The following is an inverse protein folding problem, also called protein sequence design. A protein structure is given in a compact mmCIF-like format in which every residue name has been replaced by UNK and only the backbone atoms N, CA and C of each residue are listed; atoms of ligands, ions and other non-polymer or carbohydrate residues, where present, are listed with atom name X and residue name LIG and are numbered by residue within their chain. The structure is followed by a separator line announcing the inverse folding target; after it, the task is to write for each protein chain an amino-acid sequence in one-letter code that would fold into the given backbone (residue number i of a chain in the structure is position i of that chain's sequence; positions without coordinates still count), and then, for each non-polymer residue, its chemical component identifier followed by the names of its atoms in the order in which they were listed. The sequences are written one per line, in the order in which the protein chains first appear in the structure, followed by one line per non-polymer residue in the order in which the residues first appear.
data_IF_352453471812
#
_entry.id   IF_352453471812
#
_cell.length_a   1.000
_cell.length_b   1.000
_cell.length_c   1.000
_cell.angle_alpha   90.00
_cell.angle_beta   90.00
_cell.angle_gamma   90.00
#
_symmetry.space_group_name_H-M   'P 1'
#
loop_
_entity.id
_entity.type
_entity.pdbx_description
1 polymer ?
#
# COMPACT_ATOMS: atom_id res chain seq x y z
N UNK A 1 19.56 -3.36 -9.61
CA UNK A 1 20.34 -3.14 -10.15
C UNK A 1 21.33 -2.59 -9.21
N UNK A 2 23.20 -2.68 -8.73
CA UNK A 2 23.18 -2.50 -7.38
C UNK A 2 23.58 -1.14 -7.27
N UNK A 3 23.97 -0.61 -8.64
CA UNK A 3 24.45 0.87 -8.56
C UNK A 3 22.89 2.08 -8.34
N UNK A 4 21.86 1.66 -8.27
CA UNK A 4 20.16 2.12 -8.31
C UNK A 4 20.14 1.92 -6.60
N UNK A 5 20.30 0.74 -6.26
CA UNK A 5 20.36 0.48 -4.70
C UNK A 5 21.19 1.22 -3.79
N UNK A 6 22.23 2.14 -4.14
CA UNK A 6 22.78 3.17 -3.35
C UNK A 6 22.21 4.04 -3.16
N UNK A 7 21.91 5.33 -3.90
CA UNK A 7 20.99 6.33 -3.77
C UNK A 7 19.61 6.21 -3.13
N UNK A 8 19.75 4.79 -3.03
CA UNK A 8 17.71 4.83 -2.47
C UNK A 8 18.11 4.38 -0.61
N UNK A 9 19.58 4.48 -0.40
CA UNK A 9 20.08 3.94 1.08
C UNK A 9 19.47 2.33 1.26
N UNK A 10 19.48 1.51 0.23
CA UNK A 10 19.15 -0.15 0.47
C UNK A 10 20.57 -0.35 0.92
N UNK A 11 20.68 -1.63 1.69
CA UNK A 11 21.45 -2.23 2.55
C UNK A 11 21.48 -3.51 2.27
N UNK A 12 20.59 -4.00 1.23
CA UNK A 12 20.34 -5.20 0.72
C UNK A 12 21.25 -5.66 -0.38
N UNK A 13 20.98 -6.48 -1.14
CA UNK A 13 22.01 -7.04 -1.87
C UNK A 13 21.18 -7.56 -2.68
N UNK A 14 20.99 -8.05 -4.39
CA UNK A 14 20.40 -9.20 -5.34
C UNK A 14 20.19 -10.27 -4.74
N UNK A 15 21.15 -10.62 -4.49
CA UNK A 15 21.81 -12.15 -4.01
C UNK A 15 20.70 -12.35 -2.44
N UNK A 16 20.78 -11.36 -1.89
CA UNK A 16 19.69 -11.06 -0.56
C UNK A 16 18.21 -11.43 -1.21
N UNK A 17 18.00 -10.96 -1.84
CA UNK A 17 16.39 -10.80 -2.51
C UNK A 17 16.25 -12.32 -2.93
N UNK A 18 16.96 -12.72 -3.70
CA UNK A 18 16.86 -13.95 -4.37
C UNK A 18 16.74 -15.30 -3.42
N UNK A 19 17.94 -15.29 -2.11
CA UNK A 19 17.43 -16.22 -1.13
C UNK A 19 16.58 -16.32 -0.51
N UNK A 20 15.94 -15.06 -0.17
CA UNK A 20 14.57 -15.34 0.54
C UNK A 20 13.70 -15.47 -0.47
N UNK A 21 13.81 -15.01 -2.15
CA UNK A 21 12.40 -15.38 -2.51
C UNK A 21 12.52 -17.23 -2.62
N UNK A 22 13.46 -17.58 -2.47
CA UNK A 22 14.00 -19.22 -2.80
C UNK A 22 13.75 -19.50 -1.64
N UNK A 23 14.16 -19.26 -0.68
CA UNK A 23 13.19 -19.55 1.17
C UNK A 23 12.13 -19.72 1.36
N UNK A 24 11.45 -18.66 0.82
CA UNK A 24 10.19 -18.49 0.81
C UNK A 24 9.36 -20.04 0.14
N UNK A 25 9.67 -19.75 -1.16
CA UNK A 25 9.19 -21.31 -1.89
C UNK A 25 9.41 -22.34 -1.59
N UNK A 26 10.53 -22.71 -1.26
CA UNK A 26 10.97 -24.15 -0.23
C UNK A 26 9.90 -24.01 0.53
N UNK A 27 9.68 -22.95 1.51
CA UNK A 27 8.68 -23.17 2.60
C UNK A 27 7.03 -23.33 1.96
N UNK A 28 6.62 -23.47 1.02
CA UNK A 28 5.57 -23.63 0.03
C UNK A 28 4.92 -22.13 0.63
N UNK A 29 5.44 -21.06 0.88
CA UNK A 29 4.63 -19.74 0.91
C UNK A 29 5.04 -19.08 -0.06
N UNK A 30 3.93 -17.69 -0.42
CA UNK A 30 3.35 -16.99 -1.61
C UNK A 30 4.71 -15.78 -1.35
N UNK A 31 5.19 -15.17 -2.33
CA UNK A 31 5.99 -14.41 -2.40
C UNK A 31 5.94 -13.14 -3.37
N UNK A 32 5.98 -11.79 -3.04
CA UNK A 32 6.06 -10.69 -3.40
C UNK A 32 7.50 -10.06 -3.32
N UNK A 33 7.33 -9.67 -4.17
CA UNK A 33 8.88 -8.44 -4.47
C UNK A 33 8.06 -6.97 -4.26
N UNK A 34 9.27 -5.98 -4.28
CA UNK A 34 8.58 -4.05 -4.21
C UNK A 34 9.59 -3.95 -5.08
N UNK A 35 9.58 -3.25 -6.02
CA UNK A 35 10.44 -2.43 -7.03
C UNK A 35 10.07 -0.73 -7.22
N UNK A 36 11.01 -0.28 -7.02
CA UNK A 36 11.19 1.84 -7.18
C UNK A 36 11.58 1.84 -8.38
N UNK A 37 11.48 2.59 -9.39
CA UNK A 37 11.81 3.23 -10.14
C UNK A 37 11.72 4.54 -10.09
N UNK A 38 12.68 5.49 -11.46
CA UNK A 38 13.09 6.70 -11.00
C UNK A 38 14.12 7.44 -9.88
N UNK A 39 14.54 6.32 -9.83
CA UNK A 39 16.03 6.59 -8.95
C UNK A 39 16.90 7.25 -9.83
N UNK A 40 17.81 8.40 -9.33
CA UNK A 40 18.59 9.32 -9.18
C UNK A 40 19.86 8.41 -9.99
N UNK A 41 19.95 8.40 -11.43
CA UNK A 41 21.01 7.68 -12.24
C UNK A 41 20.11 6.26 -13.01
N UNK A 42 19.23 6.10 -12.73
CA UNK A 42 18.60 4.64 -13.48
C UNK A 42 18.32 5.19 -14.47
N UNK A 43 19.11 4.26 -15.32
CA UNK A 43 18.27 4.15 -16.64
C UNK A 43 17.24 3.49 -17.09
N UNK A 44 16.54 3.58 -18.44
CA UNK A 44 15.54 2.44 -18.98
C UNK A 44 16.67 0.77 -18.97
N UNK A 45 17.25 0.94 -19.87
CA UNK A 45 17.84 -0.60 -19.56
C UNK A 45 18.33 -1.38 -17.91
N UNK A 46 18.64 -0.55 -16.96
CA UNK A 46 18.68 -0.50 -15.31
C UNK A 46 17.78 -1.12 -14.91
N UNK A 47 16.62 -0.70 -15.49
CA UNK A 47 14.90 -0.43 -15.38
C UNK A 47 14.20 -1.77 -15.81
N UNK A 48 14.64 -2.43 -16.93
CA UNK A 48 14.45 -3.17 -17.59
C UNK A 48 15.11 -4.25 -17.21
N UNK A 49 15.92 -4.59 -16.37
CA UNK A 49 16.68 -5.79 -15.96
C UNK A 49 16.23 -5.99 -14.74
N UNK A 50 15.56 -4.61 -13.68
CA UNK A 50 15.39 -5.11 -12.85
C UNK A 50 13.94 -5.90 -12.82
N UNK A 51 13.20 -5.11 -13.67
CA UNK A 51 12.06 -6.12 -13.84
C UNK A 51 11.96 -7.22 -14.63
N UNK A 52 12.66 -7.41 -15.09
CA UNK A 52 13.57 -9.10 -15.68
C UNK A 52 13.52 -9.94 -14.43
N UNK A 53 14.84 -9.86 -13.58
CA UNK A 53 14.96 -9.94 -12.69
C UNK A 53 13.98 -10.59 -11.92
N UNK A 54 13.04 -9.75 -11.12
CA UNK A 54 11.69 -9.68 -10.16
C UNK A 54 10.83 -10.79 -11.41
N UNK A 55 11.21 -11.05 -12.49
CA UNK A 55 10.31 -12.18 -13.51
C UNK A 55 11.05 -13.11 -13.18
N UNK A 56 12.12 -13.42 -13.33
CA UNK A 56 12.63 -15.06 -13.05
C UNK A 56 13.22 -14.75 -12.34
N UNK A 57 12.59 -14.31 -10.56
CA UNK A 57 12.29 -15.07 -9.72
C UNK A 57 11.28 -15.85 -9.10
N UNK A 58 10.27 -15.85 -9.96
CA UNK A 58 8.90 -16.80 -10.35
C UNK A 58 7.92 -16.42 -9.23
N UNK A 59 8.02 -14.80 -8.67
CA UNK A 59 7.35 -14.16 -7.75
C UNK A 59 5.61 -14.63 -8.35
N UNK A 60 5.12 -14.19 -7.36
CA UNK A 60 3.72 -14.52 -7.67
C UNK A 60 2.76 -12.72 -7.52
N UNK A 61 3.86 -12.18 -7.20
CA UNK A 61 3.41 -10.58 -6.80
C UNK A 61 4.18 -9.46 -7.64
N UNK A 62 4.07 -8.42 -7.56
CA UNK A 62 5.19 -7.41 -7.61
C UNK A 62 4.38 -6.48 -7.55
N UNK A 63 5.21 -5.50 -6.87
CA UNK A 63 5.05 -3.77 -6.62
C UNK A 63 6.06 -3.24 -6.99
N UNK A 64 5.56 -2.23 -8.37
CA UNK A 64 6.57 -1.27 -8.95
C UNK A 64 6.27 0.19 -8.80
N UNK A 65 6.90 1.08 -7.88
CA UNK A 65 6.28 2.08 -7.59
C UNK A 65 7.21 3.09 -7.95
N UNK A 66 6.82 4.56 -8.27
CA UNK A 66 7.70 5.32 -8.98
C UNK A 66 8.19 6.06 -7.58
N UNK A 67 9.31 6.63 -7.47
CA UNK A 67 10.35 7.40 -6.33
C UNK A 67 9.30 8.55 -6.08
N UNK A 68 9.06 8.19 -4.60
CA UNK A 68 8.46 10.02 -3.95
C UNK A 68 9.21 10.00 -3.17
N UNK A 69 9.90 11.59 -3.17
CA UNK A 69 11.08 12.00 -2.85
C UNK A 69 9.73 12.89 -1.62
N UNK A 70 10.24 12.80 -0.37
CA UNK A 70 9.62 13.42 0.75
C UNK A 70 11.01 14.55 0.97
N UNK A 71 10.28 16.02 0.81
CA UNK A 71 11.37 16.66 1.42
C UNK A 71 11.98 17.23 2.22
N UNK A 72 11.67 16.58 3.48
CA UNK A 72 12.27 16.28 4.79
C UNK A 72 13.37 15.38 5.11
N UNK A 73 13.66 14.71 3.94
CA UNK A 73 14.41 13.65 4.10
C UNK A 73 16.25 14.05 3.32
N UNK A 74 17.30 13.35 3.72
CA UNK A 74 18.59 13.61 2.85
C UNK A 74 18.44 13.87 1.25
N UNK A 75 16.94 12.53 0.65
CA UNK A 75 17.58 12.78 -0.52
C UNK A 75 16.40 14.47 -1.18
N UNK A 76 15.57 14.61 -0.34
CA UNK A 76 14.59 15.93 -0.86
C UNK A 76 15.87 17.08 -0.51
N UNK A 77 16.04 17.47 0.68
CA UNK A 77 17.38 18.70 0.76
C UNK A 77 18.57 18.13 -0.54
N UNK A 78 18.91 17.31 -1.27
CA UNK A 78 19.84 17.18 -1.62
C UNK A 78 19.49 17.47 -3.29
N UNK A 79 18.17 17.15 -3.41
CA UNK A 79 17.75 17.65 -4.79
C UNK A 79 16.93 19.28 -4.48
N UNK A 80 16.73 19.76 -3.65
CA UNK A 80 16.35 21.20 -3.23
C UNK A 80 17.75 22.02 -3.28
N UNK A 81 18.82 20.88 -2.91
CA UNK A 81 20.05 22.06 -3.39
C UNK A 81 20.78 21.67 -4.09
N UNK A 82 20.00 21.03 -5.39
CA UNK A 82 20.59 20.92 -7.00
C UNK A 82 21.53 19.72 -7.05
N UNK A 83 21.98 18.95 -6.28
CA UNK A 83 22.86 17.65 -6.13
C UNK A 83 22.52 16.70 -6.58
N UNK A 84 21.58 16.45 -6.31
CA UNK A 84 20.63 15.50 -7.05
C UNK A 84 19.42 15.67 -8.01
N UNK A 85 19.30 15.30 -9.49
CA UNK A 85 18.30 15.57 -10.02
C UNK A 85 16.98 15.28 -9.26
N UNK A 86 15.93 15.91 -9.71
CA UNK A 86 14.67 15.84 -9.46
C UNK A 86 14.15 14.30 -10.27
N UNK A 87 13.37 13.31 -9.89
CA UNK A 87 12.62 12.33 -10.68
C UNK A 87 12.01 13.13 -11.80
N UNK A 88 12.09 12.48 -13.34
CA UNK A 88 11.34 13.02 -14.45
C UNK A 88 10.35 12.34 -14.56
N UNK A 89 8.73 12.84 -14.92
CA UNK A 89 7.31 12.47 -14.84
C UNK A 89 7.34 11.37 -16.17
N UNK A 90 7.97 11.88 -16.93
CA UNK A 90 8.37 11.31 -18.56
C UNK A 90 9.11 9.95 -18.62
N UNK A 91 10.25 10.13 -18.03
CA UNK A 91 11.10 9.08 -17.44
C UNK A 91 9.71 7.70 -16.69
N UNK A 92 9.67 8.32 -15.39
CA UNK A 92 8.55 7.59 -14.84
C UNK A 92 7.10 6.87 -15.32
N UNK A 93 6.65 7.62 -16.56
CA UNK A 93 5.50 6.83 -17.03
C UNK A 93 6.23 6.07 -18.13
N UNK A 94 7.76 6.03 -18.65
CA UNK A 94 8.18 5.24 -20.00
C UNK A 94 8.62 3.85 -19.14
N UNK A 95 9.03 3.60 -17.92
CA UNK A 95 8.94 3.15 -16.48
C UNK A 95 8.25 2.21 -16.47
N UNK A 96 7.05 2.92 -16.11
CA UNK A 96 5.95 2.36 -15.83
C UNK A 96 4.77 1.61 -16.90
N UNK A 97 5.29 1.81 -18.13
CA UNK A 97 4.98 1.21 -19.79
C UNK A 97 5.75 0.32 -19.61
N UNK A 98 7.06 0.03 -19.56
CA UNK A 98 8.50 -0.92 -19.72
C UNK A 98 7.52 -2.44 -18.53
N UNK A 99 7.65 -1.92 -17.66
CA UNK A 99 7.03 -2.71 -16.31
C UNK A 99 5.50 -3.13 -16.69
N UNK A 100 4.78 -2.88 -17.36
CA UNK A 100 3.47 -3.29 -18.15
C UNK A 100 3.58 -4.38 -18.10
N UNK A 101 4.58 -3.92 -19.57
CA UNK A 101 4.30 -4.57 -20.72
C UNK A 101 5.58 -6.25 -20.47
N UNK A 102 6.78 -5.69 -19.44
CA UNK A 102 7.03 -6.86 -19.07
C UNK A 102 6.43 -7.89 -18.24
N UNK A 103 5.92 -7.72 -17.19
CA UNK A 103 4.76 -8.27 -16.27
C UNK A 103 3.51 -9.42 -16.99
N UNK A 104 3.04 -8.51 -17.99
CA UNK A 104 1.79 -8.80 -18.74
C UNK A 104 2.55 -10.20 -19.49
N UNK A 105 3.42 -10.13 -19.98
CA UNK A 105 4.28 -11.01 -21.21
C UNK A 105 4.94 -12.29 -20.18
N UNK A 106 5.05 -12.01 -18.83
CA UNK A 106 5.23 -13.09 -17.92
C UNK A 106 3.96 -13.91 -17.10
N UNK A 107 2.69 -13.33 -17.52
CA UNK A 107 1.81 -13.87 -16.62
C UNK A 107 1.16 -12.91 -15.20
N UNK A 108 1.55 -11.96 -15.39
CA UNK A 108 1.53 -11.02 -13.78
C UNK A 108 0.81 -9.78 -14.62
N UNK A 109 -0.55 -10.12 -14.10
CA UNK A 109 -2.01 -9.19 -14.87
C UNK A 109 -2.13 -7.93 -13.68
N UNK A 110 -2.00 -6.66 -14.22
CA UNK A 110 -2.10 -5.80 -13.22
C UNK A 110 -3.60 -5.30 -13.04
N UNK A 111 -3.15 -5.37 -11.71
CA UNK A 111 -5.10 -5.45 -10.52
C UNK A 111 -5.32 -4.37 -10.17
N UNK A 112 -4.31 -3.10 -9.54
CA UNK A 112 -4.65 -1.99 -9.11
C UNK A 112 -3.09 -1.09 -8.81
N UNK A 113 -3.24 0.31 -8.97
CA UNK A 113 -1.94 1.10 -8.99
C UNK A 113 -0.94 0.44 -8.66
N UNK A 114 0.33 0.29 -9.56
CA UNK A 114 1.43 -0.18 -9.17
C UNK A 114 1.47 -1.28 -8.77
N UNK A 115 0.24 -2.60 -8.87
CA UNK A 115 0.46 -4.05 -9.06
C UNK A 115 0.31 -4.52 -9.70
N UNK A 116 0.79 -5.86 -9.31
CA UNK A 116 0.51 -6.97 -10.74
C UNK A 116 0.85 -8.02 -10.44
N UNK A 117 0.17 -8.64 -10.44
CA UNK A 117 -0.04 -10.08 -10.03
C UNK A 117 -0.26 -11.59 -10.86
N UNK A 118 -0.09 -12.80 -10.25
CA UNK A 118 -0.81 -13.75 -11.47
C UNK A 118 -2.24 -13.83 -11.12
N UNK A 119 -3.29 -14.59 -11.61
CA UNK A 119 -4.31 -14.69 -11.30
C UNK A 119 -4.73 -15.45 -10.34
N UNK A 120 -5.38 -14.73 -9.28
CA UNK A 120 -5.61 -15.32 -7.31
C UNK A 120 -4.50 -15.38 -6.69
N UNK A 121 -3.44 -14.13 -6.93
CA UNK A 121 -2.46 -13.94 -6.23
C UNK A 121 -2.58 -12.26 -5.62
N UNK A 122 -3.65 -11.78 -6.11
CA UNK A 122 -3.96 -10.33 -6.19
C UNK A 122 -3.79 -10.08 -4.36
N UNK A 123 -3.30 -8.81 -3.99
CA UNK A 123 -3.35 -8.39 -2.27
C UNK A 123 -5.12 -8.42 -2.03
N UNK A 124 -5.28 -9.40 -1.21
CA UNK A 124 -6.60 -8.89 -0.45
C UNK A 124 -6.77 -7.91 -0.04
N UNK A 125 -5.69 -7.60 0.81
CA UNK A 125 -5.19 -6.12 1.90
C UNK A 125 -5.23 -4.94 1.10
N UNK A 126 -4.79 -4.87 -0.19
CA UNK A 126 -4.93 -3.75 -1.67
C UNK A 126 -6.51 -4.08 -1.93
N UNK A 127 -6.46 -4.54 -2.41
CA UNK A 127 -8.34 -4.74 -2.99
C UNK A 127 -9.24 -4.58 -1.76
N UNK A 128 -9.11 -4.61 -0.47
CA UNK A 128 -9.78 -4.18 0.71
C UNK A 128 -9.96 -2.46 0.47
N UNK A 129 -9.00 -2.05 0.85
CA UNK A 129 -8.69 -0.28 0.74
C UNK A 129 -9.64 0.13 -0.73
N UNK A 130 -9.62 -0.84 -1.61
CA UNK A 130 -10.58 -0.40 -2.87
C UNK A 130 -12.09 -0.40 -2.68
N UNK A 131 -12.28 -1.88 -2.16
CA UNK A 131 -13.79 -1.87 -1.73
C UNK A 131 -14.28 -1.25 -0.24
N UNK A 132 -13.51 -0.48 0.26
CA UNK A 132 -13.37 0.66 1.49
C UNK A 132 -13.94 -0.54 2.22
N UNK A 133 -13.71 -1.84 2.73
CA UNK A 133 -13.88 -2.79 4.03
C UNK A 133 -13.20 -2.04 5.01
N UNK A 134 -13.72 -2.83 6.57
CA UNK A 134 -13.27 -2.36 7.35
C UNK A 134 -11.95 -2.80 7.50
N UNK A 135 -11.18 -2.06 8.03
CA UNK A 135 -9.27 -2.53 8.57
C UNK A 135 -9.03 -2.19 9.92
N UNK A 136 -8.21 -2.80 10.50
CA UNK A 136 -7.54 -2.35 11.86
C UNK A 136 -6.01 -2.08 11.76
N UNK A 137 -5.20 -0.76 12.12
CA UNK A 137 -4.35 -0.42 12.57
C UNK A 137 -3.68 -1.12 13.56
N UNK A 138 -2.82 -1.41 13.27
CA UNK A 138 -1.70 -2.43 14.44
C UNK A 138 -0.19 -1.92 14.79
N UNK A 139 -0.53 -0.84 15.83
CA UNK A 139 1.28 0.01 15.76
C UNK A 139 1.27 0.98 15.98
N UNK A 140 2.10 1.86 16.29
CA UNK A 140 2.64 3.28 16.53
C UNK A 140 2.06 4.31 15.18
N UNK A 141 1.28 4.87 14.98
CA UNK A 141 0.69 5.82 14.19
C UNK A 141 0.13 5.12 13.36
N UNK A 142 -0.88 3.90 13.55
CA UNK A 142 -1.31 2.77 12.58
C UNK A 142 -2.58 3.35 12.46
N UNK A 143 -3.29 3.61 11.43
CA UNK A 143 -4.43 4.08 10.99
C UNK A 143 -5.41 2.42 11.15
N UNK A 144 -6.66 3.35 11.55
CA UNK A 144 -7.87 2.31 11.33
C UNK A 144 -9.50 2.68 10.39
N UNK A 145 -9.94 2.14 9.79
CA UNK A 145 -10.49 2.66 9.11
C UNK A 145 -12.17 1.43 9.28
N UNK A 146 -13.51 2.17 9.83
CA UNK A 146 -14.54 1.60 10.00
C UNK A 146 -15.69 1.88 9.38
N UNK A 147 -16.34 1.46 8.54
CA UNK A 147 -18.17 1.94 8.42
C UNK A 147 -18.58 1.71 9.46
N UNK A 148 -19.31 2.66 9.42
CA UNK A 148 -20.68 2.71 10.60
C UNK A 148 -22.10 2.84 9.58
N UNK A 149 -22.43 1.86 10.33
CA UNK A 149 -24.21 1.76 9.24
C UNK A 149 -24.61 2.31 10.66
N UNK A 150 -25.30 3.32 10.48
CA UNK A 150 -26.15 4.58 10.97
C UNK A 150 -27.79 3.78 11.08
N UNK A 151 -27.84 3.27 12.11
CA UNK A 151 -29.47 2.55 12.14
C UNK A 151 -30.44 2.81 12.50
N UNK A 152 -30.99 3.83 11.48
CA UNK A 152 -32.34 4.59 12.16
C UNK A 152 -32.78 3.89 13.46
N UNK A 153 -32.33 4.57 14.59
CA UNK A 153 -33.20 4.18 15.87
C UNK A 153 -34.50 4.87 15.98
N UNK A 154 -35.37 3.60 15.74
CA UNK A 154 -36.75 3.62 15.92
C UNK A 154 -37.19 3.33 17.49
N UNK A 155 -36.76 4.61 17.99
CA UNK A 155 -36.95 4.77 19.67
C UNK A 155 -38.56 5.31 19.27
N UNK A 156 -39.50 4.77 19.30
CA UNK A 156 -40.81 4.97 19.35
C UNK A 156 -41.98 3.80 19.59
N UNK A 157 -42.54 3.66 20.21
CA UNK A 157 -43.88 2.46 20.65
C UNK A 157 -44.52 2.12 19.60
N UNK A 158 -44.27 0.94 19.81
CA UNK A 158 -45.29 0.05 18.86
C UNK A 158 -46.44 0.29 19.51
N UNK A 159 -47.02 0.64 18.56
CA UNK A 159 -48.97 0.84 19.16
C UNK A 159 -49.67 1.42 17.35
N UNK A 160 -49.92 0.32 16.78
CA UNK A 160 -50.82 0.52 16.04
C UNK A 160 -50.99 1.29 14.72
N UNK A 161 -50.50 0.70 13.52
CA UNK A 161 -51.75 0.94 12.07
C UNK A 161 -50.99 0.01 11.10
N UNK A 162 -51.39 -0.72 10.47
CA UNK A 162 -51.87 -0.98 9.01
C UNK A 162 -51.88 -0.13 7.90
N UNK A 163 -50.59 -0.11 7.35
CA UNK A 163 -50.27 0.59 6.15
C UNK A 163 -49.08 -0.08 5.54
N UNK A 164 -48.75 -1.07 4.77
CA UNK A 164 -48.51 -1.30 3.44
C UNK A 164 -47.64 -0.15 2.92
N UNK A 165 -46.58 1.12 3.45
CA UNK A 165 -46.02 2.17 2.59
C UNK A 165 -44.30 0.98 2.55
N UNK A 166 -44.31 1.55 1.54
CA UNK A 166 -42.61 1.30 1.10
C UNK A 166 -41.84 2.21 1.30
N UNK A 167 -40.99 2.09 2.93
CA UNK A 167 -40.03 2.62 3.58
C UNK A 167 -38.54 2.64 2.98
N UNK A 168 -38.54 2.86 1.95
CA UNK A 168 -36.99 3.38 1.74
C UNK A 168 -36.30 3.87 2.95
N UNK A 169 -36.01 3.53 3.54
CA UNK A 169 -34.84 4.13 4.84
C UNK A 169 -33.79 4.20 3.68
N UNK A 170 -33.25 5.83 3.41
CA UNK A 170 -31.85 6.03 2.79
C UNK A 170 -31.03 5.70 4.38
N UNK A 171 -30.13 4.54 4.21
CA UNK A 171 -28.93 3.89 5.04
C UNK A 171 -28.32 4.79 4.73
N UNK A 172 -27.66 6.40 5.42
CA UNK A 172 -26.87 6.74 5.46
C UNK A 172 -25.36 5.85 6.26
N UNK A 173 -24.76 5.39 5.17
CA UNK A 173 -23.17 4.80 5.72
C UNK A 173 -22.10 6.04 5.98
N UNK A 174 -21.64 6.25 6.93
CA UNK A 174 -20.93 7.12 7.70
C UNK A 174 -19.60 6.47 8.15
N UNK A 175 -18.00 6.61 7.42
CA UNK A 175 -16.84 5.65 7.36
C UNK A 175 -16.37 6.76 8.50
N UNK A 176 -15.83 6.14 9.21
CA UNK A 176 -14.70 6.68 10.38
C UNK A 176 -13.26 6.08 9.78
N UNK A 177 -12.23 7.34 10.28
CA UNK A 177 -10.85 6.76 10.32
C UNK A 177 -10.44 7.51 11.45
N UNK A 178 -9.40 6.54 12.19
CA UNK A 178 -8.78 6.58 13.44
C UNK A 178 -7.63 6.46 13.25
N UNK A 179 -6.56 6.63 14.29
CA UNK A 179 -5.14 6.50 14.47
C UNK A 179 -4.89 6.53 15.55
N UNK A 180 -3.54 5.41 15.69
CA UNK A 180 -2.78 5.22 17.32
C UNK A 180 -2.00 6.33 17.30
N UNK A 181 -1.54 6.35 18.84
CA UNK A 181 -0.36 7.57 19.39
C UNK A 181 1.12 7.22 18.26
N UNK A 182 1.15 7.92 17.70
CA UNK A 182 2.71 7.82 16.64
C UNK A 182 3.94 7.84 17.15
N UNK A 183 3.84 7.99 18.30
CA UNK A 183 5.15 7.89 19.33
C UNK A 183 5.31 6.95 19.87
N UNK A 184 6.35 5.71 19.32
CA UNK A 184 6.59 4.19 19.95
C UNK A 184 6.46 3.69 21.80
N UNK A 185 7.19 4.95 22.17
CA UNK A 185 7.49 4.86 23.34
C UNK A 185 6.08 5.22 24.26
N UNK A 186 5.44 5.67 23.69
CA UNK A 186 4.09 6.71 24.25
C UNK A 186 2.87 5.64 24.24
N UNK A 187 3.04 4.85 22.60
CA UNK A 187 2.12 3.85 22.66
C UNK A 187 2.46 3.11 22.90
N UNK A 188 3.52 2.06 23.44
CA UNK A 188 4.03 1.15 24.17
C UNK A 188 3.48 1.37 25.57
N UNK A 189 3.43 2.89 26.47
CA UNK A 189 2.89 2.82 27.56
C UNK A 189 1.96 2.75 27.55
N UNK A 190 1.12 2.90 26.88
CA UNK A 190 -0.27 2.92 26.81
C UNK A 190 -0.87 1.39 26.26
N UNK A 191 -0.18 0.49 25.87
CA UNK A 191 -0.35 -1.09 25.83
C UNK A 191 -0.14 -1.74 26.98
N UNK A 192 1.26 -0.94 27.76
CA UNK A 192 1.53 -2.04 28.65
C UNK A 192 0.50 -0.98 29.49
N UNK A 193 0.01 -0.32 30.28
CA UNK A 193 -1.05 0.09 30.99
C UNK A 193 -2.42 -0.28 30.64
N UNK A 194 -2.52 -1.25 29.28
CA UNK A 194 -3.73 -1.47 29.30
C UNK A 194 -4.78 -0.89 28.57
N UNK A 195 -4.58 0.38 28.61
CA UNK A 195 -5.48 1.36 27.34
C UNK A 195 -5.47 0.94 25.84
N UNK A 196 -6.25 1.50 25.37
CA UNK A 196 -6.02 1.46 23.72
C UNK A 196 -5.44 2.45 23.48
N UNK A 197 -4.46 2.64 22.57
CA UNK A 197 -3.40 3.38 22.24
C UNK A 197 -4.01 4.71 21.58
N UNK A 198 -5.22 4.75 21.28
CA UNK A 198 -6.08 6.16 20.42
C UNK A 198 -5.62 7.03 20.76
N UNK A 199 -5.22 8.01 19.38
CA UNK A 199 -4.66 9.59 19.36
C UNK A 199 -5.59 10.52 18.76
N UNK A 200 -6.97 9.65 17.99
CA UNK A 200 -7.50 10.87 17.24
C UNK A 200 -8.12 10.04 16.46
N UNK A 201 -9.68 10.44 15.73
CA UNK A 201 -10.53 10.05 14.82
C UNK A 201 -11.30 10.91 13.63
N UNK A 202 -11.82 10.89 12.76
CA UNK A 202 -12.34 11.80 11.90
C UNK A 202 -13.78 10.90 11.16
N UNK A 203 -14.54 11.60 10.81
CA UNK A 203 -15.73 11.02 10.30
C UNK A 203 -14.94 11.50 8.74
N UNK A 204 -15.71 10.59 7.73
CA UNK A 204 -15.11 10.67 6.36
C UNK A 204 -16.55 10.72 5.87
N UNK A 205 -16.78 12.30 5.35
CA UNK A 205 -18.47 11.96 4.35
C UNK A 205 -18.00 11.36 3.00
N UNK A 206 -19.27 10.70 2.92
CA UNK A 206 -19.21 10.56 1.63
C UNK A 206 -19.14 11.39 0.34
#
# INVERSE_FOLDING_TARGET
VPHVLKPLARTHTPANVEAGVRAADRAGLRSSVDLIYGAPGESLDDWRDSVRTAVDLGVNHVSAYALTVEPTTKMGRQIAAGTLPKPDDDDEAAKYEIADDLFAAAGLEWYEISNWSRPGYESRHNLGYWRNVDWAGLGPGAYSHYNTVMGSSTDGDAANSDAAGDVSASVTSTSMRGWDIAHPRMWGMAINDGRVPWSGDETISP
#
